data_IF_564026294766
#
_entry.id   IF_564026294766
#
_cell.length_a   1.000
_cell.length_b   1.000
_cell.length_c   1.000
_cell.angle_alpha   90.00
_cell.angle_beta   90.00
_cell.angle_gamma   90.00
#
_symmetry.space_group_name_H-M   'P 1'
#
loop_
_entity.id
_entity.type
_entity.pdbx_description
1 polymer ?
#
# COMPACT_ATOMS: atom_id res chain seq x y z
N UNK A 1 23.83 -5.02 21.42
CA UNK A 1 22.64 -5.55 21.37
C UNK A 1 21.66 -4.71 20.31
N UNK A 2 22.07 -4.55 18.92
CA UNK A 2 21.75 -4.18 18.08
C UNK A 2 20.63 -5.01 16.94
N UNK A 3 19.49 -5.27 16.99
CA UNK A 3 18.68 -6.11 16.48
C UNK A 3 17.28 -4.90 15.85
N UNK A 4 17.25 -3.19 16.56
CA UNK A 4 16.42 -2.10 15.78
C UNK A 4 16.91 -1.16 15.45
N UNK A 5 16.55 -0.55 14.42
CA UNK A 5 17.06 0.63 13.51
C UNK A 5 15.48 1.53 13.55
N UNK A 6 16.00 2.41 14.20
CA UNK A 6 15.02 3.41 13.72
C UNK A 6 14.80 4.16 12.82
N UNK A 7 13.91 3.89 11.85
CA UNK A 7 13.71 4.20 10.10
C UNK A 7 12.86 5.76 10.20
N UNK A 8 12.71 6.58 9.69
CA UNK A 8 11.95 7.45 9.02
C UNK A 8 11.40 6.80 7.57
N UNK A 9 9.93 6.97 7.96
CA UNK A 9 9.83 6.80 6.01
C UNK A 9 9.75 7.75 5.42
N UNK A 10 9.91 8.26 3.97
CA UNK A 10 10.15 8.96 3.14
C UNK A 10 8.61 9.54 2.72
N UNK A 11 7.78 8.48 2.82
CA UNK A 11 6.72 8.97 2.38
C UNK A 11 5.20 10.33 3.12
N UNK A 12 5.38 9.34 4.88
CA UNK A 12 4.83 9.08 5.80
C UNK A 12 5.60 10.32 6.74
N UNK A 13 6.67 10.42 6.49
CA UNK A 13 7.53 11.53 7.62
C UNK A 13 7.38 10.75 8.89
N UNK A 14 6.72 9.59 9.02
CA UNK A 14 6.56 8.59 10.55
C UNK A 14 7.76 7.70 11.08
N UNK A 15 8.37 8.11 12.05
CA UNK A 15 9.31 6.85 12.50
C UNK A 15 8.79 5.98 12.83
N UNK A 16 9.76 4.38 12.54
CA UNK A 16 8.99 3.82 12.83
C UNK A 16 10.74 2.58 13.40
N UNK A 17 10.34 1.85 14.53
CA UNK A 17 11.68 0.61 14.68
C UNK A 17 11.35 -0.09 14.31
N UNK A 18 12.24 -0.82 13.24
CA UNK A 18 12.48 -2.14 12.25
C UNK A 18 13.33 -2.89 12.58
N UNK A 19 13.27 -3.79 12.81
CA UNK A 19 14.30 -4.98 13.04
C UNK A 19 15.51 -4.95 11.69
N UNK A 20 16.56 -5.31 11.80
CA UNK A 20 17.94 -5.02 11.29
C UNK A 20 17.96 -6.16 9.92
N UNK A 21 17.18 -7.31 10.77
CA UNK A 21 17.04 -8.18 9.02
C UNK A 21 15.98 -7.95 8.27
N UNK A 22 14.99 -6.67 8.70
CA UNK A 22 13.69 -5.91 7.58
C UNK A 22 14.59 -4.58 6.79
N UNK A 23 15.74 -4.28 7.12
CA UNK A 23 16.38 -3.20 6.16
C UNK A 23 17.15 -3.51 5.34
N UNK A 24 17.46 -3.10 4.17
CA UNK A 24 18.11 -3.35 2.77
C UNK A 24 18.82 -2.29 2.77
N UNK A 25 20.23 -1.81 2.75
CA UNK A 25 21.12 -0.75 2.13
C UNK A 25 20.80 -0.93 0.44
N UNK A 26 20.11 -0.01 -0.14
CA UNK A 26 20.11 0.12 -1.80
C UNK A 26 21.46 1.19 -2.22
N UNK A 27 22.14 1.15 -3.07
CA UNK A 27 23.08 1.68 -3.61
C UNK A 27 22.86 2.03 -5.47
N UNK A 28 23.55 2.93 -6.07
CA UNK A 28 23.54 3.24 -7.09
C UNK A 28 21.48 2.90 -7.54
N UNK A 29 20.56 2.55 -7.06
CA UNK A 29 19.10 2.12 -7.33
C UNK A 29 19.16 0.08 -7.30
N UNK A 30 20.05 -0.46 -7.74
CA UNK A 30 19.91 -1.45 -8.54
C UNK A 30 20.78 -2.44 -7.51
N UNK A 31 22.24 -2.06 -6.69
CA UNK A 31 22.39 -2.59 -5.96
C UNK A 31 21.78 -3.00 -4.54
N UNK A 32 21.57 -3.93 -3.83
CA UNK A 32 20.91 -4.14 -2.89
C UNK A 32 21.93 -4.94 -1.47
N UNK A 33 22.16 -4.45 -0.57
CA UNK A 33 23.11 -5.05 0.39
C UNK A 33 21.34 -5.57 2.01
N UNK A 34 22.03 -7.29 2.02
CA UNK A 34 20.92 -7.29 3.25
C UNK A 34 19.68 -8.41 2.29
N UNK A 35 19.74 -8.49 0.82
CA UNK A 35 18.81 -8.86 0.36
C UNK A 35 18.63 -10.91 -0.10
N UNK A 36 17.91 -11.27 0.58
CA UNK A 36 17.61 -12.08 0.51
C UNK A 36 17.67 -13.18 -1.05
N UNK A 37 17.63 -14.40 -1.25
CA UNK A 37 17.29 -14.39 -2.87
C UNK A 37 15.79 -14.49 -2.83
N UNK A 38 15.02 -15.35 -1.94
CA UNK A 38 13.47 -14.99 -1.99
C UNK A 38 12.95 -13.46 -1.73
N UNK A 39 13.57 -12.71 -1.26
CA UNK A 39 12.67 -11.21 -1.02
C UNK A 39 13.75 -10.54 -2.53
N UNK A 40 14.55 -10.83 -2.90
CA UNK A 40 15.10 -10.46 -4.12
C UNK A 40 14.10 -10.88 -5.29
N UNK A 41 13.20 -11.95 -5.28
CA UNK A 41 12.20 -12.45 -6.37
C UNK A 41 10.78 -12.04 -5.69
N UNK A 42 10.55 -11.07 -5.05
CA UNK A 42 9.74 -10.91 -4.12
C UNK A 42 9.24 -9.36 -5.05
N UNK A 43 10.39 -8.94 -4.12
CA UNK A 43 11.15 -7.01 -4.98
C UNK A 43 10.72 -6.92 -6.65
N UNK A 44 11.32 -7.70 -6.86
CA UNK A 44 11.08 -8.24 -9.03
C UNK A 44 9.61 -8.20 -9.51
N UNK A 45 8.79 -9.40 -8.66
CA UNK A 45 7.60 -9.36 -9.02
C UNK A 45 6.59 -8.54 -8.64
N UNK A 46 6.78 -7.59 -8.05
CA UNK A 46 5.84 -6.57 -7.39
C UNK A 46 5.30 -5.32 -8.67
N UNK A 47 4.06 -5.13 -8.54
CA UNK A 47 3.26 -4.76 -9.66
C UNK A 47 4.32 -3.24 -9.98
N UNK A 48 4.62 -2.86 -11.15
CA UNK A 48 5.42 -1.82 -11.50
C UNK A 48 6.80 -2.39 -12.27
N UNK A 49 7.21 -3.48 -11.96
CA UNK A 49 8.69 -4.22 -12.49
C UNK A 49 8.26 -4.78 -13.95
N UNK A 50 8.86 -4.78 -14.93
CA UNK A 50 8.67 -5.22 -16.13
C UNK A 50 9.63 -6.68 -16.59
N UNK A 51 9.60 -7.33 -17.62
CA UNK A 51 10.64 -7.85 -18.32
C UNK A 51 11.65 -7.19 -18.44
N UNK A 52 12.89 -7.53 -18.03
CA UNK A 52 14.03 -7.31 -17.98
C UNK A 52 14.26 -6.10 -16.74
N UNK A 53 13.39 -6.12 -15.75
CA UNK A 53 13.53 -5.38 -14.66
C UNK A 53 14.85 -6.41 -13.52
N UNK A 54 15.84 -5.85 -12.99
CA UNK A 54 16.80 -6.10 -12.30
C UNK A 54 17.55 -5.94 -11.41
N UNK A 55 17.83 -6.64 -9.99
CA UNK A 55 18.93 -6.44 -9.07
C UNK A 55 20.16 -6.75 -9.11
N UNK A 56 20.90 -6.15 -8.53
CA UNK A 56 22.19 -7.32 -7.39
C UNK A 56 22.42 -6.96 -6.78
N UNK A 57 22.19 -8.14 -5.86
CA UNK A 57 22.13 -8.38 -4.62
C UNK A 57 23.45 -9.00 -4.18
N UNK A 58 24.21 -8.34 -2.82
CA UNK A 58 25.21 -9.05 -2.17
C UNK A 58 24.92 -10.86 -1.50
N UNK A 59 25.86 -11.47 -1.54
CA UNK A 59 25.20 -12.69 -0.67
C UNK A 59 25.66 -12.43 0.80
N UNK A 60 24.79 -12.73 1.21
CA UNK A 60 24.43 -12.84 2.73
C UNK A 60 25.66 -13.90 3.15
N UNK A 61 26.15 -15.02 2.73
CA UNK A 61 27.35 -15.93 3.16
C UNK A 61 28.54 -15.59 3.25
N UNK A 62 28.93 -16.02 4.39
CA UNK A 62 30.46 -15.17 4.96
C UNK A 62 31.35 -15.17 4.03
N UNK A 63 32.10 -15.32 2.67
CA UNK A 63 32.83 -15.54 1.55
C UNK A 63 31.86 -13.48 1.08
N UNK A 64 32.42 -12.21 1.76
CA UNK A 64 32.24 -11.19 1.22
C UNK A 64 32.96 -11.32 -0.24
N UNK A 65 32.24 -10.22 -0.88
CA UNK A 65 32.14 -9.78 -2.57
C UNK A 65 31.44 -11.09 -3.67
N UNK A 66 30.56 -11.75 -2.92
CA UNK A 66 29.94 -12.58 -3.46
C UNK A 66 28.83 -11.92 -4.34
N UNK A 67 28.48 -11.24 -5.55
CA UNK A 67 27.31 -10.55 -5.80
C UNK A 67 26.43 -11.79 -6.31
N UNK A 68 25.23 -11.87 -6.66
CA UNK A 68 24.60 -12.40 -7.29
C UNK A 68 23.37 -11.36 -8.55
N UNK A 69 23.26 -11.29 -9.48
CA UNK A 69 22.17 -10.67 -10.05
C UNK A 69 20.80 -11.37 -10.57
N UNK A 70 19.72 -10.85 -10.10
CA UNK A 70 18.51 -11.78 -10.35
C UNK A 70 17.95 -10.10 -11.30
N UNK A 71 17.11 -11.12 -12.24
CA UNK A 71 16.51 -10.21 -13.47
C UNK A 71 14.72 -11.05 -13.63
N UNK A 72 14.05 -9.96 -13.76
CA UNK A 72 12.77 -10.64 -14.26
C UNK A 72 12.08 -11.41 -15.71
N UNK A 73 12.04 -12.33 -15.71
CA UNK A 73 11.43 -12.44 -17.19
C UNK A 73 10.17 -12.76 -17.19
N UNK A 74 9.56 -11.84 -17.84
CA UNK A 74 8.26 -12.37 -17.99
C UNK A 74 7.71 -13.20 -19.45
N UNK A 75 8.10 -14.45 -19.42
CA UNK A 75 7.79 -15.51 -20.61
C UNK A 75 6.03 -16.02 -20.94
N UNK A 76 5.71 -15.70 -21.60
CA UNK A 76 3.89 -16.40 -22.49
C UNK A 76 3.64 -16.41 -21.20
N UNK A 77 2.48 -15.16 -21.21
CA UNK A 77 0.68 -15.29 -20.52
C UNK A 77 0.63 -15.79 -19.37
N UNK A 78 1.25 -16.46 -18.83
CA UNK A 78 0.86 -17.20 -17.56
C UNK A 78 1.74 -17.59 -16.40
N UNK A 79 3.28 -16.86 -16.90
CA UNK A 79 3.77 -16.89 -15.20
C UNK A 79 5.16 -15.80 -15.54
N UNK A 80 5.05 -15.30 -14.29
CA UNK A 80 6.12 -14.05 -14.01
C UNK A 80 7.44 -15.25 -13.11
N UNK A 81 8.68 -14.81 -13.60
CA UNK A 81 9.76 -16.03 -13.11
C UNK A 81 10.88 -14.79 -12.94
N UNK A 82 11.90 -15.36 -12.19
CA UNK A 82 13.05 -14.62 -11.80
C UNK A 82 14.27 -15.61 -11.97
N UNK A 83 15.44 -15.30 -12.88
CA UNK A 83 16.21 -16.10 -12.94
C UNK A 83 17.47 -15.31 -12.46
N UNK A 84 18.38 -16.31 -11.54
CA UNK A 84 19.58 -15.70 -10.67
C UNK A 84 21.14 -15.95 -11.55
N UNK A 85 22.39 -14.96 -11.53
CA UNK A 85 23.33 -15.66 -11.94
C UNK A 85 24.29 -15.23 -11.34
N UNK A 86 25.36 -16.20 -10.88
CA UNK A 86 25.89 -15.64 -9.87
C UNK A 86 27.08 -15.18 -10.65
N UNK A 87 27.36 -13.59 -9.88
CA UNK A 87 28.75 -12.70 -10.36
C UNK A 87 30.08 -13.36 -9.57
N UNK A 88 30.82 -14.21 -10.32
CA UNK A 88 32.10 -14.73 -10.02
C UNK A 88 33.05 -13.14 -10.07
N UNK A 89 34.02 -13.50 -8.71
CA UNK A 89 34.92 -12.36 -9.18
C UNK A 89 36.20 -13.09 -8.92
N UNK A 90 37.07 -12.58 -9.93
CA UNK A 90 38.90 -12.45 -10.36
C UNK A 90 39.68 -12.12 -8.93
N UNK A 91 40.94 -12.74 -9.31
CA UNK A 91 41.73 -12.63 -8.33
C UNK A 91 42.67 -10.87 -8.34
N UNK A 92 42.51 -10.68 -9.90
CA UNK A 92 42.71 -9.13 -9.99
C UNK A 92 41.84 -8.37 -9.73
N UNK A 93 40.61 -8.77 -9.30
CA UNK A 93 39.35 -8.06 -8.63
C UNK A 93 38.43 -7.59 -9.84
N UNK A 94 38.52 -8.68 -10.79
CA UNK A 94 37.22 -8.22 -11.78
C UNK A 94 36.00 -9.52 -11.66
N UNK A 95 34.80 -8.98 -12.88
CA UNK A 95 33.83 -9.36 -12.46
C UNK A 95 33.57 -10.00 -13.64
N UNK A 96 33.08 -11.33 -13.49
CA UNK A 96 32.17 -12.17 -14.77
C UNK A 96 30.93 -12.87 -13.92
N UNK A 97 29.54 -13.14 -15.27
CA UNK A 97 28.85 -14.29 -15.23
C UNK A 97 29.29 -15.09 -16.43
N UNK A 98 29.52 -14.64 -17.42
CA UNK A 98 30.37 -15.35 -18.42
C UNK A 98 31.76 -15.38 -18.27
N UNK A 99 32.43 -16.70 -18.62
CA UNK A 99 34.11 -16.51 -18.19
C UNK A 99 34.56 -15.88 -19.65
N UNK A 100 33.66 -15.67 -20.47
CA UNK A 100 34.29 -14.98 -21.86
C UNK A 100 33.47 -13.62 -21.72
N UNK A 101 33.12 -12.84 -20.83
CA UNK A 101 33.17 -11.50 -20.76
C UNK A 101 33.26 -10.76 -18.83
N UNK A 102 33.97 -10.29 -19.08
CA UNK A 102 34.90 -9.75 -17.80
C UNK A 102 34.87 -8.51 -17.74
N UNK A 103 34.49 -8.03 -16.39
CA UNK A 103 34.53 -6.59 -16.26
C UNK A 103 35.12 -5.94 -15.26
N UNK A 104 35.96 -4.71 -15.43
CA UNK A 104 36.25 -4.30 -14.31
C UNK A 104 35.64 -3.77 -12.91
N UNK A 105 34.41 -3.60 -12.93
CA UNK A 105 33.51 -2.47 -12.40
C UNK A 105 31.69 -3.72 -12.32
N UNK A 106 31.29 -3.82 -11.41
CA UNK A 106 29.76 -3.74 -11.49
C UNK A 106 28.76 -2.84 -12.70
N UNK A 107 28.82 -1.53 -12.68
CA UNK A 107 28.70 -0.57 -13.57
C UNK A 107 28.68 -1.12 -14.98
N UNK A 108 30.22 -1.69 -15.51
CA UNK A 108 30.68 -1.75 -16.64
C UNK A 108 30.02 -3.27 -17.10
N UNK A 109 29.53 -4.06 -16.15
CA UNK A 109 28.72 -5.31 -16.47
C UNK A 109 27.24 -5.28 -16.37
N UNK A 110 26.89 -4.44 -15.48
CA UNK A 110 25.51 -4.21 -16.14
C UNK A 110 25.01 -2.89 -17.39
N UNK A 111 26.17 -1.95 -17.66
CA UNK A 111 25.95 -1.50 -18.80
C UNK A 111 26.14 -2.07 -20.14
N UNK A 112 27.10 -3.20 -20.13
CA UNK A 112 27.28 -3.88 -20.93
C UNK A 112 25.57 -5.17 -21.29
N UNK A 113 25.06 -5.44 -20.37
CA UNK A 113 24.34 -6.50 -19.80
C UNK A 113 23.07 -5.79 -20.36
N UNK A 114 22.80 -4.47 -20.35
CA UNK A 114 21.91 -3.10 -20.95
C UNK A 114 21.83 -3.50 -22.14
N UNK A 115 22.67 -3.40 -22.79
CA UNK A 115 23.09 -2.90 -24.27
C UNK A 115 22.95 -4.50 -25.25
N UNK A 116 23.55 -5.35 -24.52
CA UNK A 116 23.17 -6.83 -25.21
C UNK A 116 23.48 -7.92 -23.98
N UNK A 117 21.91 -8.71 -24.33
CA UNK A 117 21.74 -10.02 -23.29
C UNK A 117 22.46 -10.99 -23.43
N UNK A 118 23.77 -11.09 -24.07
CA UNK A 118 24.25 -12.41 -24.47
C UNK A 118 24.76 -13.14 -23.55
N UNK A 119 24.39 -14.48 -23.22
CA UNK A 119 24.36 -15.33 -22.17
C UNK A 119 23.29 -15.31 -21.08
N UNK A 120 22.77 -13.96 -21.02
CA UNK A 120 21.31 -13.51 -20.25
C UNK A 120 19.70 -14.22 -20.33
N UNK A 121 19.10 -14.04 -19.90
CA UNK A 121 17.68 -14.46 -20.22
C UNK A 121 16.89 -13.74 -21.02
N UNK A 122 16.82 -12.02 -20.59
CA UNK A 122 16.90 -11.17 -21.58
C UNK A 122 17.59 -10.04 -20.67
N UNK A 123 17.85 -9.15 -21.74
CA UNK A 123 19.04 -7.51 -21.77
C UNK A 123 17.90 -6.88 -20.37
N UNK A 124 19.44 -5.95 -19.28
CA UNK A 124 18.61 -5.80 -18.42
C UNK A 124 17.91 -4.08 -19.10
N UNK A 125 16.70 -3.77 -18.41
CA UNK A 125 16.27 -2.23 -18.78
C UNK A 125 16.32 -1.94 -17.90
N UNK A 126 15.34 -1.99 -16.51
CA UNK A 126 15.41 -1.10 -15.85
C UNK A 126 15.55 -1.70 -14.12
N UNK A 127 16.01 -1.32 -13.31
CA UNK A 127 16.73 -1.26 -12.10
C UNK A 127 14.98 -1.62 -11.38
N UNK A 128 15.44 -2.71 -10.22
CA UNK A 128 14.33 -2.94 -9.64
C UNK A 128 13.25 -1.28 -9.02
N UNK A 129 12.04 -1.36 -9.21
CA UNK A 129 11.42 -0.98 -8.88
C UNK A 129 10.47 -1.06 -7.36
N UNK A 130 11.23 -0.88 -6.28
CA UNK A 130 10.74 -0.65 -4.88
C UNK A 130 9.50 -0.46 -4.60
N UNK A 131 9.00 1.14 -5.37
CA UNK A 131 7.66 1.82 -5.75
C UNK A 131 6.44 1.12 -5.96
N UNK A 132 6.37 0.16 -5.21
CA UNK A 132 5.19 -0.95 -5.27
C UNK A 132 3.72 -0.47 -4.43
N UNK A 133 4.15 0.49 -3.84
CA UNK A 133 3.11 1.79 -3.06
C UNK A 133 2.97 3.05 -3.02
N UNK A 134 3.05 3.66 -4.49
CA UNK A 134 2.61 4.79 -4.33
C UNK A 134 1.48 4.61 -4.21
N UNK A 135 0.74 4.78 -2.78
CA UNK A 135 -0.73 4.86 -2.62
C UNK A 135 -0.49 6.63 -3.61
N UNK A 136 -0.89 6.73 -4.81
CA UNK A 136 -1.73 7.77 -5.07
C UNK A 136 -2.77 7.82 -3.84
N UNK A 137 -3.16 8.72 -2.95
CA UNK A 137 -4.10 8.54 -2.05
C UNK A 137 -5.34 8.75 -3.45
N UNK A 138 -6.00 7.11 -3.25
CA UNK A 138 -7.05 7.47 -3.97
C UNK A 138 -7.98 7.82 -3.79
N UNK A 139 -8.44 9.13 -5.01
CA UNK A 139 -9.40 10.05 -4.14
C UNK A 139 -10.67 9.42 -3.70
N UNK A 140 -10.79 9.28 -2.04
CA UNK A 140 -11.25 7.99 -1.48
C UNK A 140 -12.71 7.90 -2.38
N UNK A 141 -12.70 6.93 -3.09
CA UNK A 141 -13.96 5.95 -2.87
C UNK A 141 -14.77 5.90 -1.83
N UNK A 142 -15.63 6.98 -1.22
CA UNK A 142 -16.03 6.77 0.05
C UNK A 142 -15.87 5.57 1.02
N UNK A 143 -15.53 5.09 1.41
CA UNK A 143 -15.42 3.74 2.28
C UNK A 143 -16.61 3.89 3.15
N UNK A 144 -18.04 3.40 2.55
CA UNK A 144 -18.72 2.85 3.58
C UNK A 144 -18.15 2.74 5.07
N UNK A 145 -17.77 3.43 5.46
CA UNK A 145 -17.88 3.15 6.87
C UNK A 145 -19.26 2.65 7.68
N UNK A 146 -19.41 1.65 7.66
CA UNK A 146 -20.31 1.24 8.90
C UNK A 146 -20.51 1.73 9.89
N UNK A 147 -21.25 3.13 10.05
CA UNK A 147 -20.98 3.84 11.63
C UNK A 147 -21.39 2.60 12.53
N UNK A 148 -20.92 2.51 13.71
CA UNK A 148 -21.20 1.65 14.87
C UNK A 148 -22.69 1.77 15.50
N UNK A 149 -23.15 0.52 15.05
CA UNK A 149 -24.96 0.61 15.60
C UNK A 149 -24.83 1.46 16.51
N UNK A 150 -26.21 2.56 16.43
CA UNK A 150 -26.64 3.29 17.04
C UNK A 150 -27.56 2.68 18.35
N UNK A 151 -26.99 3.42 19.02
CA UNK A 151 -27.80 2.72 20.44
C UNK A 151 -28.77 3.59 20.83
N UNK A 152 -30.13 3.15 20.25
CA UNK A 152 -31.06 4.07 20.54
C UNK A 152 -31.23 4.28 21.74
N UNK A 153 -31.35 3.49 22.91
CA UNK A 153 -31.40 3.91 24.37
C UNK A 153 -30.74 5.40 25.15
N UNK A 154 -29.46 5.65 24.13
CA UNK A 154 -28.64 6.76 24.77
C UNK A 154 -29.60 7.85 23.72
N UNK A 155 -30.77 8.10 23.39
CA UNK A 155 -30.87 8.92 22.10
C UNK A 155 -32.13 9.72 22.77
N UNK A 156 -31.96 10.74 23.73
CA UNK A 156 -32.96 11.07 23.74
C UNK A 156 -33.52 12.08 22.73
N UNK A 157 -35.14 11.96 23.38
CA UNK A 157 -36.20 12.95 22.23
C UNK A 157 -36.11 14.13 21.63
N UNK A 158 -35.09 15.16 22.87
CA UNK A 158 -35.04 16.38 23.07
C UNK A 158 -34.36 16.77 22.34
N UNK A 159 -33.08 16.22 21.69
CA UNK A 159 -32.31 16.21 20.44
C UNK A 159 -32.93 16.28 19.15
N UNK A 160 -33.22 15.84 18.75
CA UNK A 160 -34.21 15.79 17.62
C UNK A 160 -34.82 16.50 17.17
N UNK A 161 -35.50 17.17 18.43
CA UNK A 161 -36.12 18.33 18.01
C UNK A 161 -35.92 19.92 18.58
N UNK A 162 -34.61 20.46 18.97
CA UNK A 162 -34.06 21.60 19.71
C UNK A 162 -33.48 22.62 18.26
N UNK A 163 -34.83 22.95 17.74
CA UNK A 163 -33.94 24.13 17.20
C UNK A 163 -33.57 25.42 17.76
N UNK A 164 -32.84 25.43 17.99
CA UNK A 164 -31.52 26.93 18.18
C UNK A 164 -30.94 26.51 19.39
N UNK A 165 -29.96 27.17 19.19
CA UNK A 165 -28.41 27.61 20.18
C UNK A 165 -27.78 26.12 20.41
N UNK A 166 -27.13 25.94 19.74
CA UNK A 166 -25.09 25.64 19.75
C UNK A 166 -24.79 24.99 20.88
N UNK A 167 -24.31 24.06 21.37
CA UNK A 167 -23.33 23.98 22.38
C UNK A 167 -22.35 23.16 21.42
N UNK A 168 -20.77 22.92 21.86
CA UNK A 168 -19.81 22.24 21.05
C UNK A 168 -19.78 20.82 21.07
N UNK A 169 -19.15 20.96 19.52
CA UNK A 169 -19.53 19.89 18.75
C UNK A 169 -18.96 18.23 18.77
N UNK A 170 -18.86 17.76 20.03
CA UNK A 170 -18.38 16.61 20.45
C UNK A 170 -18.81 15.40 20.86
N UNK A 171 -19.54 15.75 21.11
CA UNK A 171 -20.70 14.71 21.90
C UNK A 171 -22.10 14.31 20.86
N UNK A 172 -22.28 14.95 19.55
CA UNK A 172 -23.72 14.28 18.87
C UNK A 172 -23.57 13.12 18.67
N UNK A 173 -24.73 12.52 18.99
CA UNK A 173 -25.07 11.04 18.93
C UNK A 173 -25.11 10.68 17.13
N UNK A 174 -25.98 11.88 16.77
CA UNK A 174 -26.44 11.84 15.40
C UNK A 174 -25.70 12.92 14.10
N UNK A 175 -25.28 12.59 13.13
CA UNK A 175 -24.98 13.43 12.02
C UNK A 175 -25.90 14.58 11.73
N UNK A 176 -25.42 16.31 11.47
CA UNK A 176 -26.31 16.75 10.85
C UNK A 176 -26.92 16.68 10.21
N UNK A 177 -26.74 16.03 8.78
CA UNK A 177 -27.64 15.64 7.88
C UNK A 177 -28.13 14.50 7.95
N UNK A 178 -28.41 14.16 8.50
CA UNK A 178 -30.32 13.41 9.38
C UNK A 178 -30.38 13.88 10.20
N UNK A 179 -30.00 14.88 10.95
CA UNK A 179 -30.97 15.76 11.63
C UNK A 179 -31.87 16.65 10.56
N UNK A 180 -30.72 17.45 9.86
CA UNK A 180 -31.12 18.12 8.92
C UNK A 180 -33.09 17.32 8.11
N UNK A 181 -32.22 16.00 7.44
CA UNK A 181 -33.28 15.24 6.98
C UNK A 181 -34.33 14.75 7.50
N UNK A 182 -34.61 14.73 8.76
CA UNK A 182 -35.60 14.26 10.16
C UNK A 182 -36.30 15.29 10.10
N UNK A 183 -35.86 16.64 10.34
CA UNK A 183 -36.69 18.46 10.59
C UNK A 183 -37.31 18.66 9.17
N UNK A 184 -36.73 18.09 8.36
CA UNK A 184 -37.04 18.10 6.47
C UNK A 184 -38.46 17.76 6.75
N UNK A 185 -38.74 16.69 6.95
CA UNK A 185 -39.93 15.45 7.23
C UNK A 185 -40.92 15.69 7.63
N UNK A 186 -40.43 15.80 8.65
CA UNK A 186 -41.36 16.45 10.19
C UNK A 186 -42.23 17.59 9.56
N UNK A 187 -41.42 18.77 8.92
CA UNK A 187 -42.20 20.15 8.31
C UNK A 187 -42.92 19.85 7.11
N UNK A 188 -42.45 18.84 6.10
CA UNK A 188 -42.91 18.49 5.21
C UNK A 188 -44.13 17.58 5.86
N UNK A 189 -44.60 16.87 6.58
CA UNK A 189 -45.37 15.46 7.21
C UNK A 189 -46.51 16.47 8.50
N UNK A 190 -46.15 17.73 8.83
CA UNK A 190 -46.81 18.25 9.72
C UNK A 190 -47.92 18.88 8.99
N UNK A 191 -48.35 18.81 7.93
CA UNK A 191 -49.27 19.53 6.60
C UNK A 191 -50.53 18.44 7.04
N UNK A 192 -50.73 17.36 7.37
CA UNK A 192 -51.55 16.49 7.62
C UNK A 192 -52.12 15.97 8.95
N UNK A 193 -52.42 17.03 9.98
CA UNK A 193 -54.42 16.54 10.06
C UNK A 193 -54.12 17.24 11.54
N UNK A 194 -56.07 17.84 12.06
CA UNK A 194 -57.18 17.19 11.89
C UNK A 194 -58.09 18.50 11.83
N UNK A 195 -59.09 17.88 11.13
CA UNK A 195 -60.49 18.54 11.14
C UNK A 195 -61.11 18.19 11.95
N UNK A 196 -62.02 19.05 12.93
CA UNK A 196 -62.88 18.35 14.19
C UNK A 196 -63.99 18.54 13.44
N UNK A 197 -65.43 17.28 13.81
CA UNK A 197 -66.09 17.43 14.69
C UNK A 197 -67.33 17.75 13.57
N UNK A 198 -69.05 17.61 14.02
CA UNK A 198 -69.27 17.32 15.48
C UNK A 198 -70.46 16.60 15.78
N UNK A 199 -70.12 15.90 17.22
CA UNK A 199 -71.40 15.44 18.26
C UNK A 199 -73.09 15.22 17.98
N UNK A 200 -73.17 14.25 18.08
CA UNK A 200 -74.94 13.81 18.18
C UNK A 200 -75.42 12.55 19.06
N UNK A 201 -75.27 12.19 20.16
CA UNK A 201 -76.50 11.50 21.04
C UNK A 201 -77.06 10.32 21.00
N UNK A 202 -76.84 9.32 21.15
CA UNK A 202 -77.94 8.40 22.16
C UNK A 202 -78.41 6.86 21.81
N UNK A 203 -77.82 6.08 23.71
CA UNK A 203 -78.66 5.37 23.93
C UNK A 203 -79.21 4.11 23.55
N UNK A 204 -78.83 3.07 24.01
CA UNK A 204 -79.52 2.11 24.57
C UNK A 204 -79.76 0.93 23.76
N UNK A 205 -79.57 -0.53 24.47
CA UNK A 205 -80.26 -1.51 25.10
C UNK A 205 -81.38 -2.35 23.52
N UNK A 206 -80.86 -3.32 23.20
CA UNK A 206 -80.80 -4.67 24.01
C UNK A 206 -80.80 -6.04 22.56
#
# INVERSE_FOLDING_TARGET
DGEWWLVASEVSGKECHVPSSCVAKVRHRWLYEGVSRQKAEELLLWPGNRSGSFLIRESQTRQAGCYSLSVRRSEHASWDSVTHYRIHRLENGWLYISPRLTFPSLHDLVDHYSESGEGLCCPLREPCSMEGVRVTPVPTVPTVVKKPSLNWDKIDSSLLFSGAASPPEEDSPISLGLREAISSYLLLTETAAPEEGPTGKGAKSS
#
